data_IF_812722068085
#
_entry.id   IF_812722068085
#
_cell.length_a   1.000
_cell.length_b   1.000
_cell.length_c   1.000
_cell.angle_alpha   90.00
_cell.angle_beta   90.00
_cell.angle_gamma   90.00
#
_symmetry.space_group_name_H-M   'P 1'
#
loop_
_entity.id
_entity.type
_entity.pdbx_description
1 polymer ?
#
# COMPACT_ATOMS: atom_id res chain seq x y z
N UNK A 1 -8.13 37.24 -25.07
CA UNK A 1 -6.99 36.24 -25.51
C UNK A 1 -7.44 34.93 -25.14
N UNK A 2 -7.58 33.94 -25.95
CA UNK A 2 -8.74 32.63 -26.19
C UNK A 2 -7.06 31.99 -25.90
N UNK A 3 -6.82 31.28 -24.23
CA UNK A 3 -5.55 30.59 -24.46
C UNK A 3 -6.13 29.05 -24.88
N UNK A 4 -5.23 28.82 -26.13
CA UNK A 4 -5.73 28.31 -26.76
C UNK A 4 -5.15 26.61 -26.13
N UNK A 5 -5.72 25.70 -26.22
CA UNK A 5 -5.98 24.46 -25.36
C UNK A 5 -4.73 23.51 -25.39
N UNK A 6 -3.56 23.74 -24.51
CA UNK A 6 -2.73 22.72 -24.97
C UNK A 6 -2.71 21.65 -24.67
N UNK A 7 -3.25 20.67 -25.51
CA UNK A 7 -3.48 19.06 -25.22
C UNK A 7 -2.19 18.37 -24.82
N UNK A 8 -2.15 18.45 -23.69
CA UNK A 8 -0.67 17.99 -22.72
C UNK A 8 -0.75 16.49 -23.09
N UNK A 9 -0.22 16.22 -24.11
CA UNK A 9 -0.54 14.58 -24.63
C UNK A 9 0.63 14.36 -24.06
N UNK A 10 0.83 13.26 -22.78
CA UNK A 10 1.47 13.11 -22.17
C UNK A 10 1.77 11.61 -22.69
N UNK A 11 2.73 11.11 -23.59
CA UNK A 11 3.67 9.88 -24.06
C UNK A 11 4.79 9.29 -23.34
N UNK A 12 4.32 8.22 -23.18
CA UNK A 12 5.26 7.27 -22.14
C UNK A 12 6.85 6.83 -23.72
N UNK A 13 8.01 7.19 -22.83
CA UNK A 13 9.19 7.55 -23.40
C UNK A 13 10.11 7.03 -22.47
N UNK A 14 10.74 5.76 -23.04
CA UNK A 14 12.19 4.82 -23.02
C UNK A 14 13.64 5.24 -22.43
N UNK A 15 13.48 6.12 -23.41
CA UNK A 15 14.89 7.16 -24.03
C UNK A 15 15.01 7.97 -23.00
N UNK A 16 16.63 7.63 -22.44
CA UNK A 16 17.19 8.62 -22.08
C UNK A 16 18.35 8.93 -23.08
N UNK A 17 17.18 10.30 -23.50
CA UNK A 17 18.36 11.71 -24.55
C UNK A 17 18.67 12.48 -23.89
N UNK A 18 20.04 12.46 -24.18
CA UNK A 18 20.73 13.44 -22.95
C UNK A 18 20.01 14.69 -23.91
N UNK A 19 19.89 15.98 -22.80
CA UNK A 19 19.17 16.94 -22.81
C UNK A 19 21.03 18.00 -23.44
N UNK A 20 20.82 18.32 -25.33
CA UNK A 20 21.89 19.18 -25.77
C UNK A 20 21.16 20.37 -26.62
N UNK A 21 20.94 21.08 -25.75
CA UNK A 21 20.63 22.96 -26.22
C UNK A 21 19.20 23.10 -27.21
N UNK A 22 18.91 23.87 -26.18
CA UNK A 22 17.13 24.56 -26.34
C UNK A 22 17.29 25.00 -28.05
N UNK A 23 16.22 24.36 -28.74
CA UNK A 23 16.07 24.77 -30.20
C UNK A 23 14.56 25.16 -30.37
N UNK A 24 14.30 26.56 -30.62
CA UNK A 24 13.04 27.06 -30.36
C UNK A 24 12.37 26.51 -31.42
N UNK A 25 10.59 25.57 -31.28
CA UNK A 25 10.24 25.15 -32.11
C UNK A 25 8.45 24.89 -31.32
N UNK A 26 7.88 24.80 -32.21
CA UNK A 26 6.41 24.44 -31.19
C UNK A 26 6.38 23.88 -30.14
N UNK A 27 6.07 24.45 -29.17
CA UNK A 27 6.22 23.67 -27.49
C UNK A 27 5.57 22.06 -27.52
N UNK A 28 6.73 21.35 -27.84
CA UNK A 28 6.34 19.76 -28.17
C UNK A 28 7.50 18.85 -27.10
N UNK A 29 7.67 19.61 -25.75
CA UNK A 29 8.70 19.49 -25.12
C UNK A 29 8.61 18.51 -23.86
N UNK A 30 7.52 19.12 -23.07
CA UNK A 30 6.86 18.40 -21.82
C UNK A 30 6.91 17.19 -22.10
N UNK A 31 7.66 16.17 -22.04
CA UNK A 31 8.38 15.10 -21.53
C UNK A 31 8.20 14.86 -20.08
N UNK A 32 7.06 14.29 -19.71
CA UNK A 32 7.03 13.95 -17.99
C UNK A 32 7.36 12.38 -18.52
N UNK A 33 8.60 12.07 -17.23
CA UNK A 33 9.15 10.90 -17.05
C UNK A 33 8.20 10.54 -15.88
N UNK A 34 7.25 9.35 -16.40
CA UNK A 34 6.82 8.58 -15.11
C UNK A 34 7.35 7.29 -14.90
N UNK A 35 7.72 7.81 -13.47
CA UNK A 35 8.76 5.98 -13.29
C UNK A 35 7.68 4.60 -13.58
N UNK A 36 8.16 3.66 -14.18
CA UNK A 36 7.29 2.68 -14.44
C UNK A 36 6.92 2.04 -12.94
N UNK A 37 6.22 1.32 -13.24
CA UNK A 37 5.06 0.45 -11.91
C UNK A 37 6.16 -0.42 -11.75
N UNK A 38 6.44 -0.90 -10.46
CA UNK A 38 7.59 -1.36 -10.00
C UNK A 38 7.32 -2.36 -8.92
N UNK A 39 7.34 -3.91 -9.59
CA UNK A 39 7.21 -4.70 -8.59
C UNK A 39 5.71 -5.39 -8.16
N UNK A 40 5.65 -5.80 -6.73
CA UNK A 40 4.08 -5.70 -6.06
C UNK A 40 4.53 -5.06 -5.03
N UNK A 41 2.67 -4.60 -4.75
CA UNK A 41 2.59 -3.73 -3.60
C UNK A 41 2.61 -5.00 -2.39
N UNK A 42 2.19 -4.91 -1.19
CA UNK A 42 2.24 -5.52 0.59
C UNK A 42 1.38 -4.36 0.75
N UNK A 43 0.36 -4.76 0.99
CA UNK A 43 -0.55 -4.22 2.08
C UNK A 43 -0.68 -4.91 3.55
N UNK A 44 0.03 -4.55 4.33
CA UNK A 44 -0.38 -5.76 5.74
C UNK A 44 -1.21 -4.61 6.78
N UNK A 45 -2.02 -5.59 6.87
CA UNK A 45 -2.57 -5.01 8.12
C UNK A 45 -2.38 -5.60 9.42
N UNK A 46 -2.15 -5.18 10.14
CA UNK A 46 -1.87 -6.44 11.63
C UNK A 46 -3.05 -5.56 12.87
N UNK A 47 -3.40 -6.58 13.11
CA UNK A 47 -4.58 -6.42 14.51
C UNK A 47 -3.28 -6.30 15.66
N UNK A 48 -4.13 -4.90 16.37
CA UNK A 48 -2.92 -4.42 17.69
C UNK A 48 -4.49 -4.09 18.68
N UNK A 49 -5.79 -4.85 18.55
CA UNK A 49 -6.49 -4.77 19.91
C UNK A 49 -6.02 -5.12 20.49
N UNK A 50 -7.20 -4.89 21.85
CA UNK A 50 -6.95 -5.47 23.47
C UNK A 50 -6.89 -6.98 22.99
N UNK A 51 -7.54 -7.58 22.64
CA UNK A 51 -8.07 -8.71 22.47
C UNK A 51 -6.32 -10.18 22.03
N UNK A 52 -6.13 -9.62 21.26
CA UNK A 52 -4.07 -9.85 21.28
C UNK A 52 -3.50 -9.93 22.21
N UNK A 53 -3.67 -8.82 23.15
CA UNK A 53 -3.33 -8.93 24.36
C UNK A 53 -3.73 -10.31 25.82
N UNK A 54 -4.97 -10.14 25.45
CA UNK A 54 -5.89 -10.93 26.60
C UNK A 54 -5.93 -11.90 26.88
N UNK A 55 -4.82 -13.01 26.30
CA UNK A 55 -4.55 -14.14 26.33
C UNK A 55 -3.17 -14.97 26.90
N UNK A 56 -2.91 -15.60 27.94
CA UNK A 56 -1.84 -16.76 27.68
C UNK A 56 -0.79 -17.08 26.64
N UNK A 57 -1.66 -16.68 25.30
CA UNK A 57 -0.78 -17.50 24.47
C UNK A 57 -0.44 -16.16 23.69
N UNK A 58 -0.17 -15.10 24.05
CA UNK A 58 0.75 -13.94 23.08
C UNK A 58 0.29 -13.97 21.48
N UNK A 59 -0.98 -13.76 21.16
CA UNK A 59 -1.10 -13.24 19.62
C UNK A 59 -0.48 -12.83 18.50
N UNK A 60 -0.07 -11.26 19.34
CA UNK A 60 0.55 -10.27 19.00
C UNK A 60 2.19 -10.97 18.46
N UNK A 61 2.47 -11.54 19.42
CA UNK A 61 3.55 -12.02 19.22
C UNK A 61 3.91 -13.42 17.99
N UNK A 62 2.88 -13.97 18.62
CA UNK A 62 2.42 -15.13 17.13
C UNK A 62 2.71 -14.15 15.39
N UNK A 63 1.41 -13.18 15.98
CA UNK A 63 1.08 -12.04 14.67
C UNK A 63 2.85 -11.91 14.02
N UNK A 64 3.52 -11.28 14.98
CA UNK A 64 4.74 -10.67 14.65
C UNK A 64 5.74 -12.04 13.59
N UNK A 65 5.91 -13.02 14.44
CA UNK A 65 6.23 -14.10 14.38
C UNK A 65 5.75 -14.31 13.06
N UNK A 66 4.68 -14.49 12.75
CA UNK A 66 4.27 -15.08 10.82
C UNK A 66 4.75 -14.22 10.24
N UNK A 67 4.45 -12.74 10.22
CA UNK A 67 5.06 -11.46 9.23
C UNK A 67 6.66 -11.65 9.40
N UNK A 68 7.27 -11.74 10.19
CA UNK A 68 8.52 -12.11 10.28
C UNK A 68 9.17 -13.13 9.50
N UNK A 69 8.84 -14.28 9.13
CA UNK A 69 8.68 -15.66 8.36
C UNK A 69 8.42 -15.39 7.13
N UNK A 70 7.71 -14.50 6.87
CA UNK A 70 6.82 -13.94 5.72
C UNK A 70 8.03 -12.85 5.09
N UNK A 71 8.40 -12.40 5.74
CA UNK A 71 9.95 -11.28 5.11
C UNK A 71 10.79 -11.98 4.93
N UNK A 72 11.19 -13.20 5.47
CA UNK A 72 12.49 -14.13 5.86
C UNK A 72 11.96 -15.45 4.55
N UNK A 73 10.81 -15.72 4.03
CA UNK A 73 11.01 -16.45 2.71
C UNK A 73 11.61 -16.07 1.40
N UNK A 74 11.55 -15.36 1.54
CA UNK A 74 11.89 -14.59 0.27
C UNK A 74 10.65 -14.32 -0.87
N UNK A 75 9.93 -14.02 -0.73
CA UNK A 75 8.46 -13.75 -1.56
C UNK A 75 8.23 -12.52 -1.79
N UNK A 76 8.71 -11.75 -0.81
CA UNK A 76 8.80 -9.85 -0.77
C UNK A 76 10.52 -9.82 -1.14
N UNK A 77 10.26 -8.91 -2.52
CA UNK A 77 11.79 -8.93 -3.40
C UNK A 77 12.18 -7.75 -3.46
N UNK A 78 13.65 -6.89 -4.02
CA UNK A 78 13.86 -5.76 -3.31
C UNK A 78 12.83 -4.26 -4.54
N UNK A 79 12.29 -5.22 -5.69
CA UNK A 79 11.35 -4.20 -6.26
C UNK A 79 10.08 -3.96 -5.45
N UNK A 80 9.59 -4.67 -4.72
CA UNK A 80 8.45 -4.63 -4.15
C UNK A 80 8.01 -3.86 -3.08
N UNK A 81 7.06 -2.99 -2.96
CA UNK A 81 6.71 -2.25 -1.91
C UNK A 81 5.94 -2.61 -1.11
N UNK A 82 5.98 -2.25 0.88
CA UNK A 82 5.42 -2.96 1.61
C UNK A 82 5.03 -2.12 2.69
N UNK A 83 3.64 -1.87 3.00
CA UNK A 83 3.27 -0.30 4.09
C UNK A 83 2.23 -1.51 5.13
N UNK A 84 2.63 -0.90 6.72
CA UNK A 84 1.98 -1.32 7.66
C UNK A 84 0.54 -0.42 8.23
N UNK A 85 -0.51 -1.09 8.24
CA UNK A 85 -1.26 -0.31 8.69
C UNK A 85 -1.89 -1.36 10.16
N UNK A 86 -1.67 -0.49 11.24
CA UNK A 86 -2.35 -0.89 12.26
C UNK A 86 -3.70 -0.12 13.05
N UNK A 87 -4.01 -0.53 14.11
CA UNK A 87 -5.37 -0.09 14.67
C UNK A 87 -4.98 0.24 16.58
N UNK A 88 -5.04 1.85 17.09
CA UNK A 88 -5.57 1.62 17.66
C UNK A 88 -6.93 2.57 18.36
N UNK A 89 -7.50 1.89 19.44
CA UNK A 89 -9.17 2.08 19.38
C UNK A 89 -9.87 1.70 18.42
N UNK A 90 -10.80 2.69 17.48
CA UNK A 90 -11.65 3.07 16.18
C UNK A 90 -10.76 3.97 15.08
N UNK A 91 -9.43 3.93 15.60
CA UNK A 91 -8.66 4.42 14.60
C UNK A 91 -7.82 3.19 13.80
N UNK A 92 -7.45 3.62 12.47
CA UNK A 92 -6.60 2.84 11.54
C UNK A 92 -5.36 4.17 11.68
N UNK A 93 -4.17 3.24 11.21
CA UNK A 93 -2.56 3.91 11.06
C UNK A 93 -2.50 3.78 10.17
N UNK A 94 -2.06 4.22 9.20
CA UNK A 94 -0.74 3.90 8.22
C UNK A 94 0.48 3.79 9.10
N UNK A 95 1.08 2.82 9.72
CA UNK A 95 2.04 2.82 10.84
C UNK A 95 3.34 2.95 9.76
N UNK A 96 3.75 2.29 8.47
CA UNK A 96 4.57 2.84 7.59
C UNK A 96 4.37 3.02 6.32
N UNK A 97 4.73 3.98 5.90
CA UNK A 97 3.98 4.29 4.68
C UNK A 97 4.93 3.25 3.49
N UNK A 98 4.02 3.03 2.55
CA UNK A 98 4.71 2.27 1.21
C UNK A 98 6.46 2.61 1.39
N UNK A 99 7.59 1.35 1.25
CA UNK A 99 8.61 1.42 1.16
C UNK A 99 9.08 0.28 0.79
N UNK A 100 10.38 0.05 -0.11
CA UNK A 100 11.32 -0.83 -0.35
C UNK A 100 11.91 -1.54 1.15
N UNK A 101 12.46 -0.56 1.30
CA UNK A 101 12.61 -0.82 2.95
C UNK A 101 12.32 -1.76 3.69
N UNK A 102 12.25 -3.04 3.41
CA UNK A 102 11.91 -4.09 4.45
C UNK A 102 12.30 -3.97 6.02
N UNK A 103 13.15 -3.37 6.19
CA UNK A 103 13.44 -3.45 7.40
C UNK A 103 13.30 -2.60 8.05
N UNK A 104 12.51 -1.57 7.47
CA UNK A 104 11.64 -0.86 8.38
C UNK A 104 10.28 -0.84 8.88
N UNK A 105 9.65 -1.80 8.21
CA UNK A 105 8.30 -2.68 8.12
C UNK A 105 8.53 -3.45 9.82
N UNK A 106 9.41 -4.64 9.42
CA UNK A 106 10.26 -5.22 10.35
C UNK A 106 10.41 -4.52 11.44
N UNK A 107 10.70 -3.77 11.66
CA UNK A 107 11.46 -3.14 13.01
C UNK A 107 9.81 -2.02 13.34
N UNK A 108 9.12 -1.94 12.53
CA UNK A 108 7.88 -1.78 13.05
C UNK A 108 6.82 -2.53 13.73
N UNK A 109 6.59 -3.94 13.22
CA UNK A 109 6.06 -5.01 13.57
C UNK A 109 6.45 -5.56 14.96
N UNK A 110 8.14 -5.54 15.00
CA UNK A 110 8.58 -5.94 16.11
C UNK A 110 8.22 -5.13 17.65
N UNK A 111 8.03 -3.69 17.47
CA UNK A 111 7.57 -2.38 18.23
C UNK A 111 5.75 -2.22 18.42
N UNK A 112 4.81 -3.38 17.26
CA UNK A 112 3.04 -3.15 17.13
C UNK A 112 3.10 -4.00 19.56
N UNK A 113 1.77 -3.18 19.94
CA UNK A 113 1.44 -3.62 20.83
C UNK A 113 0.09 -3.81 20.67
N UNK A 114 -0.31 -4.44 21.94
CA UNK A 114 -1.56 -4.83 21.54
C UNK A 114 -2.68 -3.78 22.50
N UNK A 115 -3.91 -2.64 21.60
CA UNK A 115 -5.08 -2.16 22.94
C UNK A 115 -5.75 -1.83 22.13
N UNK A 116 -6.48 -1.33 22.78
CA UNK A 116 -8.23 -0.88 22.11
C UNK A 116 -9.09 -1.68 21.25
N UNK A 117 -9.75 -0.69 20.59
CA UNK A 117 -10.28 -1.53 19.77
C UNK A 117 -10.06 -2.35 18.00
N UNK A 118 -11.14 -2.84 17.30
CA UNK A 118 -10.71 -3.13 15.93
C UNK A 118 -11.59 -2.75 14.99
N UNK A 119 -11.22 -1.86 14.07
CA UNK A 119 -11.86 -1.02 12.85
C UNK A 119 -11.62 -1.77 11.59
N UNK A 120 -11.81 -3.11 11.58
CA UNK A 120 -11.36 -4.34 11.06
C UNK A 120 -11.94 -3.83 9.07
N UNK A 121 -12.96 -3.57 8.91
CA UNK A 121 -13.35 -2.74 7.99
C UNK A 121 -12.90 -1.62 7.47
N UNK A 122 -12.50 -0.35 8.67
CA UNK A 122 -11.72 0.55 7.78
C UNK A 122 -10.65 0.55 7.39
N UNK A 123 -9.54 -0.77 8.26
CA UNK A 123 -8.58 -1.17 7.98
C UNK A 123 -8.53 -1.55 6.40
N UNK A 124 -9.27 -2.04 6.17
CA UNK A 124 -8.73 -2.84 5.05
C UNK A 124 -9.83 -2.00 3.95
N UNK A 125 -10.32 -0.78 3.96
CA UNK A 125 -10.81 0.34 2.94
C UNK A 125 -9.30 1.31 2.77
N UNK A 126 -8.93 1.57 4.32
CA UNK A 126 -7.45 2.66 4.04
C UNK A 126 -6.35 1.72 3.51
N UNK A 127 -6.66 0.62 3.75
CA UNK A 127 -5.32 -0.10 3.45
C UNK A 127 -5.34 -0.36 1.67
N UNK A 128 -6.33 -0.27 1.36
CA UNK A 128 -6.81 -0.78 -0.21
C UNK A 128 -6.75 0.57 -0.85
N UNK A 129 -6.89 1.78 -0.23
CA UNK A 129 -6.65 3.19 -0.74
C UNK A 129 -5.85 3.34 -1.23
N UNK A 130 -4.56 3.04 -0.23
CA UNK A 130 -3.20 3.76 0.27
C UNK A 130 -2.34 2.57 -1.01
N UNK A 131 -2.67 1.09 -1.39
CA UNK A 131 -2.54 0.23 -1.75
C UNK A 131 -2.66 0.77 -3.46
N UNK A 132 -3.89 1.61 -3.62
CA UNK A 132 -3.97 1.42 -5.12
C UNK A 132 -3.68 2.94 -5.55
N UNK A 133 -2.94 3.64 -5.22
CA UNK A 133 -2.37 5.27 -5.05
C UNK A 133 -0.68 4.73 -5.59
N UNK A 134 -0.38 3.41 -5.52
CA UNK A 134 0.72 2.98 -5.54
C UNK A 134 1.48 2.91 -6.83
N UNK A 135 2.20 3.26 -7.50
CA UNK A 135 2.72 3.32 -8.81
C UNK A 135 3.64 1.35 -8.78
N UNK A 136 2.68 0.27 -8.64
CA UNK A 136 3.05 -1.18 -8.62
C UNK A 136 2.03 -1.97 -10.33
N UNK A 137 2.84 -2.93 -10.00
CA UNK A 137 2.07 -4.47 -11.25
C UNK A 137 1.01 -4.82 -10.70
N UNK A 138 0.78 -4.95 -9.45
CA UNK A 138 -0.15 -5.71 -8.62
C UNK A 138 0.08 -5.62 -6.95
N UNK A 139 -0.91 -5.98 -6.62
CA UNK A 139 -1.64 -5.30 -5.03
C UNK A 139 -1.81 -6.69 -4.57
N UNK A 140 -1.38 -6.82 -3.31
CA UNK A 140 -1.89 -8.11 -2.32
C UNK A 140 -1.97 -7.20 -0.93
N UNK A 141 -3.05 -7.74 -0.14
CA UNK A 141 -3.08 -7.21 1.13
C UNK A 141 -3.29 -8.43 1.74
N UNK A 142 -3.15 -8.67 2.89
CA UNK A 142 -2.70 -9.42 4.07
C UNK A 142 -2.74 -8.53 5.32
N UNK A 143 -4.01 -9.42 5.88
CA UNK A 143 -5.10 -8.96 7.06
C UNK A 143 -4.90 -9.96 8.24
N UNK A 144 -3.98 -9.61 9.26
CA UNK A 144 -3.73 -10.23 10.39
C UNK A 144 -4.43 -10.22 11.36
N UNK A 145 -5.31 -10.92 12.05
CA UNK A 145 -6.56 -10.43 12.72
C UNK A 145 -7.07 -12.10 13.77
N UNK A 146 -7.07 -11.66 14.87
CA UNK A 146 -8.09 -12.57 15.88
C UNK A 146 -9.13 -12.22 16.08
N UNK A 147 -10.15 -11.58 14.99
CA UNK A 147 -11.74 -11.29 15.54
C UNK A 147 -12.78 -10.75 14.46
N UNK A 148 -13.40 -9.84 15.10
CA UNK A 148 -14.60 -9.34 14.21
C UNK A 148 -14.13 -7.89 14.78
N UNK A 149 -15.17 -7.14 13.63
CA UNK A 149 -15.17 -5.47 13.33
C UNK A 149 -15.50 -5.33 15.13
N UNK A 150 -15.63 -4.08 15.72
CA UNK A 150 -16.22 -3.93 17.08
C UNK A 150 -16.39 -2.18 17.27
N UNK A 151 -16.04 -1.70 15.50
CA UNK A 151 -16.40 -0.19 15.44
C UNK A 151 -17.30 0.13 14.27
N UNK A 152 -18.42 -0.73 14.35
CA UNK A 152 -19.44 -0.51 13.65
C UNK A 152 -19.28 -0.52 12.06
N UNK A 153 -18.45 -1.43 11.49
CA UNK A 153 -18.02 -1.42 10.46
C UNK A 153 -18.59 -2.76 9.42
N UNK A 154 -18.62 -2.72 8.00
CA UNK A 154 -19.35 -3.81 7.72
C UNK A 154 -17.79 -3.92 6.57
N UNK A 155 -17.47 -5.42 7.49
CA UNK A 155 -16.43 -6.60 6.71
C UNK A 155 -16.50 -6.66 5.56
N UNK A 156 -17.57 -7.21 4.73
CA UNK A 156 -18.24 -7.88 3.58
C UNK A 156 -18.28 -6.31 2.89
N UNK A 157 -18.46 -5.58 2.92
CA UNK A 157 -18.66 -4.35 2.20
C UNK A 157 -17.15 -3.83 1.79
N UNK A 158 -16.33 -3.64 3.04
CA UNK A 158 -14.84 -3.73 2.60
C UNK A 158 -14.02 -4.01 2.01
N UNK A 159 -13.81 -5.50 2.59
CA UNK A 159 -13.46 -6.72 1.36
C UNK A 159 -14.39 -6.55 -0.32
N UNK A 160 -15.71 -6.31 -0.46
CA UNK A 160 -16.16 -6.07 -1.98
C UNK A 160 -15.24 -4.73 -2.63
N UNK A 161 -15.28 -3.37 -2.14
CA UNK A 161 -14.86 -2.56 -2.17
C UNK A 161 -12.83 -2.48 -2.32
N UNK A 162 -12.24 -2.97 -1.29
CA UNK A 162 -11.34 -3.43 -1.65
C UNK A 162 -10.51 -4.53 -2.79
N UNK A 163 -11.61 -5.60 -3.49
CA UNK A 163 -11.34 -6.57 -4.53
C UNK A 163 -11.19 -5.05 -6.05
N UNK A 164 -12.06 -4.29 -5.54
CA UNK A 164 -12.00 -3.66 -6.62
C UNK A 164 -11.10 -2.98 -7.06
N UNK A 165 -10.47 -1.91 -5.72
CA UNK A 165 -9.63 -1.01 -5.62
C UNK A 165 -8.04 -2.20 -5.86
N UNK A 166 -8.23 -3.03 -5.70
CA UNK A 166 -6.81 -3.77 -5.74
C UNK A 166 -7.12 -4.72 -7.53
N UNK A 167 -8.33 -4.76 -8.10
CA UNK A 167 -8.19 -5.00 -9.89
C UNK A 167 -7.68 -3.63 -10.19
N UNK A 168 -8.17 -2.60 -9.85
CA UNK A 168 -8.22 -1.14 -10.91
C UNK A 168 -6.56 -1.11 -10.67
N UNK A 169 -5.64 -1.86 -10.31
CA UNK A 169 -4.27 -1.63 -10.59
C UNK A 169 -3.87 -2.15 -11.40
N UNK A 170 -4.09 -3.89 -11.12
CA UNK A 170 -4.04 -4.40 -12.93
C UNK A 170 -4.46 -3.80 -13.90
N UNK A 171 -5.45 -2.98 -13.82
CA UNK A 171 -6.18 -2.31 -15.32
C UNK A 171 -5.79 -1.19 -15.99
N UNK A 172 -4.77 -0.16 -15.21
CA UNK A 172 -4.49 0.82 -15.28
C UNK A 172 -3.00 0.58 -16.08
N UNK A 173 -2.53 -0.77 -15.95
CA UNK A 173 -1.38 -1.02 -16.76
C UNK A 173 -1.28 -1.90 -18.77
N UNK A 174 -2.98 -2.08 -18.38
CA UNK A 174 -3.15 -2.40 -19.97
C UNK A 174 -3.63 -1.69 -20.86
N UNK A 175 -3.57 -0.15 -20.32
CA UNK A 175 -3.73 0.71 -21.19
C UNK A 175 -2.69 2.08 -21.45
#
# INVERSE_FOLDING_TARGET
RQLDNPSTVASWSNSQERFNSYEQGPDQYHKILLDPPTGAGYAIVLDTSGSMDEDDNNRIDRAKEALTNLFACGRIVEQDMVGLFTYNGCYVNQTVPFTKELSQVQAAVDRAGANGGTPLAQSIIVAADSLAEQNIERGVMIVVTDGADSCNGSVPQALALAREKVESIRRRLIR
#
